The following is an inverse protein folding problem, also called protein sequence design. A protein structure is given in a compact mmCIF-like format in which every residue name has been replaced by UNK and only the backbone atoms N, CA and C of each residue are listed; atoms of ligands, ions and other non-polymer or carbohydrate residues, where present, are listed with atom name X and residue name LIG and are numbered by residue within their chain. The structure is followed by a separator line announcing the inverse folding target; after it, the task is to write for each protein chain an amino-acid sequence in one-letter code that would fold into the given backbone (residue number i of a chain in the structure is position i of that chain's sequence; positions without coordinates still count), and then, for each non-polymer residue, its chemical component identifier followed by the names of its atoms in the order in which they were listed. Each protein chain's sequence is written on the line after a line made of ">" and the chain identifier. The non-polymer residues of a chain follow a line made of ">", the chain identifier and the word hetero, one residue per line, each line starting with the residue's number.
data_IF_927912108259
#
_entry.id   IF_927912108259
#
_cell.length_a   1.000
_cell.length_b   1.000
_cell.length_c   1.000
_cell.angle_alpha   90.00
_cell.angle_beta   90.00
_cell.angle_gamma   90.00
#
_symmetry.space_group_name_H-M   'P 1'
#
loop_
_entity.id
_entity.type
_entity.pdbx_description
1 polymer ?
#
# COMPACT_ATOMS: atom_id res chain seq x y z
N UNK A 1 8.37 6.88 -23.34
CA UNK A 1 9.56 7.55 -22.08
C UNK A 1 8.87 8.46 -21.24
N UNK A 2 7.77 9.43 -20.98
CA UNK A 2 7.06 10.30 -20.01
C UNK A 2 6.09 9.50 -18.94
N UNK A 3 5.76 8.02 -19.76
CA UNK A 3 4.29 7.84 -19.19
C UNK A 3 4.94 6.60 -17.89
N UNK A 4 5.97 6.01 -18.60
CA UNK A 4 7.15 4.63 -17.74
C UNK A 4 7.51 5.55 -16.17
N UNK A 5 8.03 7.09 -16.77
CA UNK A 5 8.55 7.65 -15.79
C UNK A 5 7.83 8.33 -14.40
N UNK A 6 6.17 8.30 -15.05
CA UNK A 6 4.86 8.34 -14.03
C UNK A 6 4.66 7.98 -13.13
N UNK A 7 4.58 6.51 -13.74
CA UNK A 7 4.12 4.85 -13.01
C UNK A 7 5.34 4.61 -12.44
N UNK A 8 6.74 4.92 -12.29
CA UNK A 8 7.34 4.47 -11.67
C UNK A 8 7.95 5.43 -10.32
N UNK A 9 7.09 6.82 -10.71
CA UNK A 9 7.15 8.16 -9.49
C UNK A 9 6.12 7.92 -8.97
N UNK A 10 4.80 7.02 -9.39
CA UNK A 10 3.57 6.93 -8.73
C UNK A 10 3.86 5.54 -7.67
N UNK A 11 5.09 4.43 -8.26
CA UNK A 11 5.16 3.37 -6.95
C UNK A 11 6.31 4.23 -5.71
N UNK A 12 7.09 4.45 -6.69
CA UNK A 12 7.73 5.20 -5.37
C UNK A 12 7.29 6.12 -4.27
N UNK A 13 6.10 7.14 -4.86
CA UNK A 13 5.20 7.74 -3.77
C UNK A 13 4.29 7.02 -2.90
N UNK A 14 3.73 5.73 -3.81
CA UNK A 14 2.79 4.73 -2.62
C UNK A 14 4.20 4.31 -1.69
N UNK A 15 5.13 4.00 -2.15
CA UNK A 15 6.40 3.69 -0.53
C UNK A 15 6.48 4.67 0.15
N UNK A 16 6.78 5.62 -0.57
CA UNK A 16 7.02 6.82 0.35
C UNK A 16 6.20 7.37 1.30
N UNK A 17 4.93 7.09 0.74
CA UNK A 17 3.61 7.73 1.96
C UNK A 17 3.41 6.62 3.04
N UNK A 18 3.55 5.22 2.66
CA UNK A 18 3.16 3.98 3.42
C UNK A 18 4.21 4.18 4.49
N UNK A 19 5.83 4.60 3.96
CA UNK A 19 6.65 4.42 4.95
C UNK A 19 6.60 5.93 6.03
N UNK A 20 6.04 6.99 5.64
CA UNK A 20 5.48 8.10 6.77
C UNK A 20 4.24 7.94 7.62
N UNK A 21 3.22 6.57 6.92
CA UNK A 21 2.13 5.96 7.38
C UNK A 21 2.85 5.53 8.86
N UNK A 22 3.78 4.31 8.40
CA UNK A 22 4.47 3.15 9.28
C UNK A 22 4.80 4.25 10.53
N UNK A 23 6.21 5.41 10.06
CA UNK A 23 6.91 6.39 11.46
C UNK A 23 5.04 7.17 12.26
N UNK A 24 4.12 7.36 11.57
CA UNK A 24 3.05 8.43 12.41
C UNK A 24 2.70 7.16 13.36
N UNK A 25 2.01 5.99 12.86
CA UNK A 25 1.63 5.00 13.60
C UNK A 25 2.29 4.23 14.64
N UNK A 26 3.49 4.09 14.50
CA UNK A 26 4.83 4.17 15.63
C UNK A 26 4.36 5.02 16.67
N UNK A 27 4.85 6.40 16.45
CA UNK A 27 4.72 7.43 17.25
C UNK A 27 3.19 7.51 18.00
N UNK A 28 2.19 7.42 17.02
CA UNK A 28 1.05 7.75 18.23
C UNK A 28 0.28 5.99 18.87
N UNK A 29 1.18 5.26 18.72
CA UNK A 29 0.87 3.99 19.36
C UNK A 29 2.26 3.33 19.65
N UNK A 30 2.99 3.52 21.17
CA UNK A 30 3.84 3.18 21.87
C UNK A 30 3.85 1.91 21.43
N UNK A 31 2.82 0.94 21.64
CA UNK A 31 3.17 -0.55 21.52
C UNK A 31 3.25 -1.29 19.57
N UNK A 32 3.53 -0.20 18.84
CA UNK A 32 3.65 -0.68 17.59
C UNK A 32 4.84 -0.78 17.02
N UNK A 33 5.53 -1.80 16.54
CA UNK A 33 6.59 -1.79 16.42
C UNK A 33 6.75 -2.23 15.05
N UNK A 34 6.23 -2.48 14.64
CA UNK A 34 5.77 -2.71 12.86
C UNK A 34 4.32 -2.34 12.81
N UNK A 35 3.87 -1.81 11.38
CA UNK A 35 3.06 -1.11 10.76
C UNK A 35 2.08 -2.47 10.68
N UNK A 36 2.59 -4.07 10.72
CA UNK A 36 1.74 -4.75 10.36
C UNK A 36 0.95 -5.06 11.64
N UNK A 37 1.32 -4.98 13.21
CA UNK A 37 1.12 -5.63 14.25
C UNK A 37 -0.27 -4.53 15.14
N UNK A 38 -0.61 -3.43 13.71
CA UNK A 38 -1.81 -3.31 13.70
C UNK A 38 -2.84 -4.11 13.70
N UNK A 39 -2.66 -4.87 12.84
CA UNK A 39 -3.37 -6.11 13.18
C UNK A 39 -4.02 -6.79 14.24
N UNK A 40 -2.65 -7.29 15.22
CA UNK A 40 -2.69 -8.33 16.30
C UNK A 40 -3.65 -7.20 17.26
N UNK A 41 -3.01 -6.00 17.55
CA UNK A 41 -3.75 -4.49 18.62
C UNK A 41 -5.46 -4.47 17.98
N UNK A 42 -5.60 -4.64 16.87
CA UNK A 42 -7.41 -4.69 16.97
C UNK A 42 -7.95 -5.81 17.10
N UNK A 43 -7.15 -6.93 16.68
CA UNK A 43 -7.77 -8.17 16.94
C UNK A 43 -8.15 -8.40 18.26
N UNK A 44 -6.52 -7.70 18.98
CA UNK A 44 -6.76 -8.07 20.73
C UNK A 44 -7.70 -7.07 21.32
N UNK A 45 -8.09 -5.94 20.54
CA UNK A 45 -9.26 -4.71 20.96
C UNK A 45 -8.33 -4.06 21.77
N UNK A 46 -6.89 -3.75 21.94
CA UNK A 46 -6.15 -2.65 22.15
C UNK A 46 -6.22 -1.11 21.25
N UNK A 47 -6.61 -1.78 20.23
CA UNK A 47 -7.22 -0.48 19.17
C UNK A 47 -7.92 -0.80 18.99
N UNK A 48 -8.84 0.16 18.09
CA UNK A 48 -10.24 0.05 17.26
C UNK A 48 -9.86 -0.02 16.05
N UNK A 49 -10.72 -1.02 15.36
CA UNK A 49 -10.72 -1.32 13.91
C UNK A 49 -10.43 -0.40 13.15
N UNK A 50 -11.54 0.83 13.38
CA UNK A 50 -11.42 1.92 12.80
C UNK A 50 -10.89 2.94 13.58
N UNK A 51 -9.93 3.82 13.31
CA UNK A 51 -9.67 5.19 13.78
C UNK A 51 -8.48 6.17 13.29
N UNK A 52 -8.09 6.87 13.91
CA UNK A 52 -8.08 8.29 13.70
C UNK A 52 -6.22 8.64 14.09
N UNK A 53 -5.46 8.85 13.58
CA UNK A 53 -3.93 8.89 13.49
C UNK A 53 -2.93 10.21 13.25
N UNK A 54 -3.14 11.24 13.84
CA UNK A 54 -2.52 12.80 13.09
C UNK A 54 -3.39 13.11 11.92
N UNK A 55 -2.80 12.90 10.89
CA UNK A 55 -3.07 13.52 8.84
C UNK A 55 -3.89 12.04 8.70
N UNK A 56 -4.36 11.10 8.99
CA UNK A 56 -4.65 9.35 8.77
C UNK A 56 -5.61 9.30 9.25
N UNK A 57 -6.52 8.86 8.74
CA UNK A 57 -7.67 7.92 9.38
C UNK A 57 -7.25 6.03 8.64
N UNK A 58 -7.67 5.53 9.55
CA UNK A 58 -7.14 4.19 9.26
C UNK A 58 -8.29 2.75 9.38
N UNK A 59 -8.50 2.03 8.62
CA UNK A 59 -9.98 0.86 8.75
C UNK A 59 -8.85 -0.24 8.55
N UNK A 60 -8.74 -0.94 9.64
CA UNK A 60 -7.95 -2.66 9.35
C UNK A 60 -9.06 -3.65 8.85
N UNK A 61 -8.90 -4.18 8.18
CA UNK A 61 -10.09 -5.57 7.37
C UNK A 61 -8.62 -6.65 6.95
N UNK A 62 -9.50 -7.70 6.47
CA UNK A 62 -8.63 -9.16 6.47
C UNK A 62 -7.33 -9.13 7.02
N UNK A 63 -5.92 -9.29 6.23
CA UNK A 63 -5.43 -9.67 6.30
C UNK A 63 -4.34 -8.07 6.27
N UNK A 64 -4.90 -6.80 6.31
CA UNK A 64 -4.14 -5.44 5.42
C UNK A 64 -5.03 -4.23 6.75
N UNK A 65 -4.71 -3.00 6.17
CA UNK A 65 -4.84 -1.56 6.74
C UNK A 65 -5.27 -0.41 5.54
N UNK A 66 -6.63 -0.67 5.04
CA UNK A 66 -6.68 0.84 4.49
C UNK A 66 -6.14 2.47 4.93
N UNK A 67 -5.60 3.06 4.92
CA UNK A 67 -5.19 4.40 5.29
C UNK A 67 -5.95 5.49 4.76
N UNK A 68 -6.40 6.13 5.35
CA UNK A 68 -6.53 7.73 3.80
C UNK A 68 -6.33 8.71 4.72
N UNK A 69 -5.73 9.70 3.93
CA UNK A 69 -5.04 10.57 4.18
C UNK A 69 -5.69 12.09 4.50
N UNK A 70 -5.77 12.83 5.02
CA UNK A 70 -6.78 14.30 4.81
C UNK A 70 -6.60 15.06 3.33
N UNK A 71 -5.72 14.91 2.79
CA UNK A 71 -5.35 15.17 1.49
C UNK A 71 -5.95 14.69 0.18
N UNK A 72 -7.21 13.53 0.67
CA UNK A 72 -7.87 12.32 -0.28
C UNK A 72 -6.98 11.45 -0.37
N UNK A 73 -5.86 11.21 -0.08
CA UNK A 73 -4.53 10.07 -0.87
C UNK A 73 -4.96 8.75 -0.14
N UNK A 74 -5.66 7.91 -1.08
CA UNK A 74 -5.85 6.56 -0.16
C UNK A 74 -4.59 5.32 -0.14
N UNK A 75 -4.29 4.88 0.68
CA UNK A 75 -3.27 3.89 0.56
C UNK A 75 -3.70 2.76 1.24
N UNK A 76 -3.91 1.49 0.90
CA UNK A 76 -4.42 0.20 1.37
C UNK A 76 -3.19 -0.31 1.45
N UNK A 77 -2.88 -1.31 2.00
CA UNK A 77 -1.89 -2.50 2.36
C UNK A 77 -2.13 -3.61 2.87
N UNK A 78 -1.85 -4.83 2.40
CA UNK A 78 -2.13 -5.91 3.06
C UNK A 78 -0.89 -6.60 3.95
N UNK A 79 -0.67 -7.55 4.79
CA UNK A 79 0.23 -7.73 5.45
C UNK A 79 0.97 -9.65 5.57
N UNK A 80 2.13 -9.94 5.27
CA UNK A 80 2.44 -11.18 5.35
C UNK A 80 2.82 -12.22 6.46
N UNK A 81 2.85 -13.41 6.65
CA UNK A 81 2.52 -13.59 8.20
C UNK A 81 3.88 -13.32 8.67
N UNK A 82 5.39 -12.89 7.83
CA UNK A 82 6.42 -12.37 8.77
C UNK A 82 5.86 -10.72 8.68
N UNK A 83 5.32 -10.05 8.42
CA UNK A 83 4.91 -8.71 8.72
C UNK A 83 5.51 -7.68 7.73
N UNK A 84 5.90 -8.26 6.72
CA UNK A 84 6.36 -8.02 5.65
C UNK A 84 4.55 -7.17 4.69
N UNK A 85 4.85 -5.99 4.03
CA UNK A 85 4.18 -5.01 3.33
C UNK A 85 3.64 -5.41 2.20
N UNK A 86 2.74 -5.92 1.98
CA UNK A 86 2.15 -6.39 0.71
C UNK A 86 1.31 -5.91 -0.36
N UNK A 87 1.28 -5.04 -1.43
CA UNK A 87 0.72 -4.87 -2.34
C UNK A 87 0.25 -5.55 -3.82
N UNK A 88 -0.41 -5.17 -4.74
CA UNK A 88 -0.93 -5.44 -6.08
C UNK A 88 -0.93 -4.24 -6.61
N UNK A 89 -0.76 -4.57 -8.02
CA UNK A 89 -1.07 -2.91 -9.08
C UNK A 89 -2.60 -2.64 -8.85
N UNK A 90 -3.57 -3.34 -8.44
CA UNK A 90 -4.56 -2.60 -8.04
C UNK A 90 -4.41 -1.88 -6.87
N UNK A 91 -4.02 -2.05 -5.81
CA UNK A 91 -4.01 -1.32 -4.75
C UNK A 91 -3.01 0.13 -5.35
N UNK A 92 -1.87 0.10 -6.28
CA UNK A 92 -1.20 1.22 -6.75
C UNK A 92 -2.13 1.77 -7.74
N UNK A 93 -2.87 1.41 -8.37
CA UNK A 93 -3.88 2.15 -9.83
C UNK A 93 -4.79 2.80 -8.67
N UNK A 94 -5.40 2.26 -7.27
CA UNK A 94 -6.32 3.16 -6.48
C UNK A 94 -5.69 4.42 -6.10
N UNK A 95 -4.40 4.04 -5.40
CA UNK A 95 -3.25 5.17 -5.03
C UNK A 95 -3.27 5.99 -6.09
N UNK A 96 -3.06 5.66 -6.96
CA UNK A 96 -2.47 6.76 -8.26
C UNK A 96 -3.90 7.87 -8.39
N UNK A 97 -5.48 7.21 -8.24
CA UNK A 97 -6.22 7.92 -9.07
C UNK A 97 -7.07 8.25 -7.33
N UNK A 98 -6.54 7.94 -6.13
CA UNK A 98 -6.90 8.91 -5.16
C UNK A 98 -5.97 10.53 -4.85
N UNK A 99 -5.07 10.83 -5.54
CA UNK A 99 -4.01 11.81 -5.30
C UNK A 99 -4.76 13.14 -5.79
N UNK A 100 -4.50 13.88 -4.70
CA UNK A 100 -5.26 15.02 -5.28
C UNK A 100 -4.74 15.86 -7.04
N UNK A 101 -3.63 15.15 -7.69
CA UNK A 101 -3.96 15.13 -9.22
C UNK A 101 -3.91 13.80 -9.54
N UNK A 102 -5.03 13.66 -9.47
CA UNK A 102 -5.00 12.04 -9.74
C UNK A 102 -4.27 11.13 -11.27
N UNK A 103 -3.59 10.47 -11.32
CA UNK A 103 -2.60 9.86 -12.35
C UNK A 103 -3.18 7.96 -12.36
N UNK A 104 -4.06 8.19 -13.71
CA UNK A 104 -4.11 7.11 -14.23
C UNK A 104 -3.67 6.52 -15.23
N UNK A 105 -2.67 5.27 -14.83
CA UNK A 105 -1.66 4.52 -15.36
C UNK A 105 -2.41 3.10 -15.29
N UNK A 106 -1.79 2.59 -17.08
CA UNK A 106 -2.32 1.66 -17.26
C UNK A 106 -1.20 -0.03 -16.31
N UNK A 107 -2.08 -1.35 -16.14
CA UNK A 107 -1.43 -2.14 -15.38
C UNK A 107 0.19 -2.15 -16.24
N UNK A 108 0.09 -2.56 -17.30
CA UNK A 108 1.48 -2.27 -18.28
C UNK A 108 2.38 -1.66 -17.69
N UNK A 109 2.21 -0.17 -17.55
CA UNK A 109 3.20 1.15 -17.04
C UNK A 109 3.07 0.35 -15.72
N UNK A 110 2.59 -0.03 -14.70
CA UNK A 110 2.99 -0.45 -13.57
C UNK A 110 4.00 -1.83 -13.41
N UNK A 111 3.69 -2.91 -14.10
CA UNK A 111 4.41 -4.01 -14.34
C UNK A 111 5.64 -3.37 -14.60
N UNK A 112 6.11 -2.44 -15.43
CA UNK A 112 7.47 -1.88 -15.97
C UNK A 112 8.17 -1.28 -14.51
N UNK A 113 7.27 -0.42 -13.82
CA UNK A 113 7.48 0.15 -12.78
C UNK A 113 8.23 -0.44 -12.11
N UNK A 114 7.53 -1.60 -11.18
CA UNK A 114 7.93 -2.59 -10.32
C UNK A 114 9.15 -3.15 -10.72
N UNK A 115 9.27 -3.95 -11.69
CA UNK A 115 10.37 -4.33 -12.30
C UNK A 115 11.63 -3.46 -12.33
N UNK A 116 11.64 -2.41 -12.68
CA UNK A 116 12.70 -1.65 -12.85
C UNK A 116 12.93 -0.89 -11.22
N UNK A 117 12.35 -1.30 -10.23
CA UNK A 117 12.18 -0.51 -8.79
C UNK A 117 12.97 -1.78 -8.26
N UNK A 118 13.41 -3.09 -8.55
CA UNK A 118 13.97 -4.12 -7.97
C UNK A 118 15.08 -4.03 -7.88
N UNK A 119 15.71 -4.09 -6.58
CA UNK A 119 15.29 -4.63 -5.38
C UNK A 119 14.87 -4.25 -4.31
N UNK A 120 14.17 -2.63 -4.53
CA UNK A 120 13.75 -2.47 -3.52
C UNK A 120 12.04 -2.14 -3.51
N UNK A 121 11.22 -3.23 -4.53
CA UNK A 121 9.97 -3.87 -4.52
C UNK A 121 10.47 -5.04 -5.38
N UNK A 122 10.73 -5.93 -4.14
CA UNK A 122 10.66 -7.81 -4.66
C UNK A 122 8.61 -8.31 -4.76
N UNK A 123 9.20 -9.33 -5.88
CA UNK A 123 7.82 -9.87 -5.94
C UNK A 123 7.35 -11.11 -4.51
N UNK A 124 6.37 -11.37 -4.21
CA UNK A 124 6.05 -11.82 -2.70
C UNK A 124 5.98 -13.33 -3.45
N UNK A 125 5.94 -13.95 -4.86
CA UNK A 125 6.32 -15.08 -5.60
C UNK A 125 6.39 -14.75 -7.27
N UNK A 126 7.07 -15.42 -7.81
CA UNK A 126 7.23 -15.27 -9.20
C UNK A 126 6.39 -14.76 -10.33
N UNK A 127 6.26 -13.88 -10.97
CA UNK A 127 4.82 -13.34 -11.71
C UNK A 127 3.68 -12.93 -11.11
N UNK A 128 3.79 -12.46 -9.19
CA UNK A 128 3.02 -11.59 -8.51
C UNK A 128 2.58 -10.33 -8.97
N UNK A 129 3.26 -10.05 -9.98
CA UNK A 129 2.45 -8.76 -10.42
C UNK A 129 1.89 -8.89 -12.51
N UNK A 130 1.79 -10.62 -12.71
CA UNK A 130 1.38 -10.68 -13.93
C UNK A 130 -0.26 -11.05 -13.92
N UNK A 131 -1.09 -10.31 -14.55
CA UNK A 131 -2.11 -10.23 -14.51
C UNK A 131 -2.79 -12.07 -15.07
N UNK A 132 -3.12 -12.62 -13.92
CA UNK A 132 -3.91 -13.98 -14.43
C UNK A 132 -5.18 -13.29 -15.17
N UNK A 133 -4.54 -13.66 -16.57
CA UNK A 133 -6.37 -13.90 -17.25
C UNK A 133 -6.50 -15.28 -17.11
N UNK A 134 -6.87 -15.45 -16.13
CA UNK A 134 -8.25 -16.57 -15.96
C UNK A 134 -8.73 -16.32 -17.49
N UNK A 135 -8.51 -17.08 -18.27
CA UNK A 135 -9.76 -17.24 -19.47
C UNK A 135 -10.67 -18.53 -19.05
N UNK A 136 -11.82 -18.12 -18.60
CA UNK A 136 -12.53 -19.38 -17.89
C UNK A 136 -13.11 -19.68 -19.63
N UNK A 137 -12.82 -20.93 -19.99
CA UNK A 137 -13.67 -21.20 -21.25
C UNK A 137 -14.76 -21.99 -20.97
#
# INVERSE_FOLDING_TARGET
>A
MERVGAARDLVLGYVHTLNAIDEAMKVAIPSLERLADVLGLARSRRISRNGHVGTYSYTVHGAGCRFLCDNGTDVDVDFAADGSEVFDLWRLRWYGLSLPEPLDVTDQDLRSAVRSLQPLVTEVRPGWFSSQLIVSG
#
